data_IF_851265435797
#
_entry.id   IF_851265435797
#
_cell.length_a   1.000
_cell.length_b   1.000
_cell.length_c   1.000
_cell.angle_alpha   90.00
_cell.angle_beta   90.00
_cell.angle_gamma   90.00
#
_symmetry.space_group_name_H-M   'P 1'
#
loop_
_entity.id
_entity.type
_entity.pdbx_description
1 polymer ?
#
# COMPACT_ATOMS: atom_id res chain seq x y z
N UNK A 1 15.41 -6.81 6.12
CA UNK A 1 15.29 -5.47 5.36
C UNK A 1 14.20 -5.41 5.16
N UNK A 2 12.95 -4.57 5.05
CA UNK A 2 11.82 -4.03 4.21
C UNK A 2 11.79 -3.81 2.87
N UNK A 3 11.31 -4.95 2.21
CA UNK A 3 10.56 -5.00 0.86
C UNK A 3 9.39 -4.38 0.44
N UNK A 4 9.95 -4.09 -1.12
CA UNK A 4 8.77 -2.63 -1.33
C UNK A 4 7.62 -3.96 -1.72
N UNK A 5 6.49 -3.21 -1.53
CA UNK A 5 5.09 -3.70 -1.82
C UNK A 5 4.12 -3.18 -2.43
N UNK A 6 3.17 -3.84 -3.15
CA UNK A 6 2.13 -2.78 -3.69
C UNK A 6 0.75 -2.69 -2.93
N UNK A 7 0.42 -1.45 -2.90
CA UNK A 7 -0.74 -0.95 -2.36
C UNK A 7 -1.91 -0.43 -3.37
N UNK A 8 -3.39 -0.39 -2.91
CA UNK A 8 -3.83 1.04 -3.05
C UNK A 8 -3.58 1.97 -3.06
N UNK A 9 -4.05 2.85 -4.30
CA UNK A 9 -2.76 4.58 -4.06
C UNK A 9 -4.34 5.05 -3.15
N UNK A 10 -5.68 4.59 -4.10
CA UNK A 10 -6.42 5.18 -2.98
C UNK A 10 -7.76 4.70 -2.55
N UNK A 11 -8.97 4.75 -1.76
CA UNK A 11 -10.11 3.89 -1.68
C UNK A 11 -10.90 4.46 -3.22
N UNK A 12 -11.62 3.78 -3.68
CA UNK A 12 -12.37 3.29 -4.60
C UNK A 12 -13.48 2.58 -4.57
N UNK A 13 -14.48 2.64 -5.94
CA UNK A 13 -15.71 2.23 -5.86
C UNK A 13 -15.95 1.93 -7.38
N UNK A 14 -16.71 0.50 -7.80
CA UNK A 14 -16.74 0.32 -8.93
C UNK A 14 -18.24 -0.01 -8.96
N UNK A 15 -19.29 0.30 -10.04
CA UNK A 15 -20.61 -0.26 -9.91
C UNK A 15 -20.77 -0.93 -11.33
N UNK A 16 -21.74 -2.01 -11.25
CA UNK A 16 -22.10 -2.15 -12.55
C UNK A 16 -22.86 -3.62 -12.02
N UNK A 17 -24.09 -3.68 -13.17
CA UNK A 17 -25.18 -4.57 -13.47
C UNK A 17 -24.89 -5.86 -13.97
N UNK A 18 -25.57 -7.30 -13.65
CA UNK A 18 -25.00 -8.05 -14.57
C UNK A 18 -26.40 -9.06 -13.88
N UNK A 19 -26.95 -9.29 -15.28
CA UNK A 19 -28.58 -10.21 -15.18
C UNK A 19 -29.53 -9.58 -13.78
N UNK A 20 -29.75 -8.29 -13.98
CA UNK A 20 -30.35 -7.52 -13.12
C UNK A 20 -29.74 -7.32 -11.18
N UNK A 21 -28.73 -8.01 -11.27
CA UNK A 21 -27.93 -8.28 -10.31
C UNK A 21 -27.18 -6.72 -9.98
N UNK A 22 -27.30 -6.16 -9.27
CA UNK A 22 -26.50 -5.11 -9.10
C UNK A 22 -25.41 -5.57 -8.43
N UNK A 23 -23.77 -5.12 -8.27
CA UNK A 23 -22.69 -5.42 -7.71
C UNK A 23 -21.76 -3.74 -7.73
N UNK A 24 -21.76 -3.62 -6.50
CA UNK A 24 -20.58 -2.71 -5.61
C UNK A 24 -19.66 -3.11 -5.54
N UNK A 25 -18.63 -3.18 -6.18
CA UNK A 25 -16.71 -3.40 -5.46
C UNK A 25 -16.56 -2.04 -4.73
N UNK A 26 -16.14 -2.23 -3.28
CA UNK A 26 -15.01 -1.08 -2.63
C UNK A 26 -13.63 -1.59 -2.63
N UNK A 27 -12.68 -1.03 -2.79
CA UNK A 27 -11.67 -0.85 -2.24
C UNK A 27 -11.15 -0.17 -1.31
N UNK A 28 -10.48 -0.25 0.00
CA UNK A 28 -9.99 0.44 0.99
C UNK A 28 -8.41 -0.20 1.37
N UNK A 29 -7.69 1.04 1.85
CA UNK A 29 -6.24 0.72 2.76
C UNK A 29 -6.65 0.18 3.91
N UNK A 30 -5.93 -0.82 4.41
CA UNK A 30 -5.96 -1.29 5.93
C UNK A 30 -4.54 -1.54 6.36
N UNK A 31 -4.39 -1.81 7.16
CA UNK A 31 -3.13 -2.23 7.64
C UNK A 31 -3.20 -3.46 8.67
N UNK A 32 -4.14 -3.59 9.28
CA UNK A 32 -4.91 -4.66 10.37
C UNK A 32 -6.02 -5.27 10.24
N UNK A 33 -6.50 -6.84 10.45
CA UNK A 33 -7.73 -7.41 10.29
C UNK A 33 -8.65 -6.46 11.38
N UNK A 34 -8.52 -5.89 12.58
CA UNK A 34 -9.67 -4.86 13.15
C UNK A 34 -9.81 -4.03 11.98
N UNK A 35 -9.36 -3.23 11.72
CA UNK A 35 -9.80 -1.94 10.47
C UNK A 35 -10.85 -2.60 9.69
N UNK A 36 -10.23 -4.02 8.70
CA UNK A 36 -11.16 -4.53 8.16
C UNK A 36 -12.68 -4.52 8.59
N UNK A 37 -12.60 -5.51 9.74
CA UNK A 37 -13.87 -5.87 10.53
C UNK A 37 -14.37 -4.34 10.67
N UNK A 38 -13.72 -3.39 11.29
CA UNK A 38 -14.90 -1.69 11.41
C UNK A 38 -15.39 -1.72 10.19
N UNK A 39 -14.38 -1.36 9.02
CA UNK A 39 -15.16 -1.21 7.55
C UNK A 39 -16.33 -2.12 7.02
N UNK A 40 -16.05 -3.51 7.30
CA UNK A 40 -17.01 -4.47 7.51
C UNK A 40 -18.41 -3.99 8.10
N UNK A 41 -18.40 -3.80 9.25
CA UNK A 41 -19.49 -3.44 9.98
C UNK A 41 -20.06 -1.71 9.48
N UNK A 42 -19.88 -1.20 9.30
CA UNK A 42 -19.73 0.21 8.48
C UNK A 42 -20.62 0.18 6.81
N UNK A 43 -20.17 -0.77 6.32
CA UNK A 43 -20.70 -1.49 4.91
C UNK A 43 -21.81 -2.40 5.18
N UNK A 44 -21.85 -3.01 5.85
CA UNK A 44 -23.17 -3.79 6.79
C UNK A 44 -24.38 -2.63 6.79
N UNK A 45 -23.71 -1.70 7.56
CA UNK A 45 -24.94 -1.07 7.97
C UNK A 45 -25.03 0.03 6.96
N UNK A 46 -24.79 0.31 6.15
CA UNK A 46 -24.43 1.61 5.06
C UNK A 46 -25.69 0.64 4.00
N UNK A 47 -25.37 -0.71 3.96
CA UNK A 47 -25.73 -1.35 2.83
C UNK A 47 -27.33 -3.00 3.30
N UNK A 48 -27.57 -2.22 4.41
CA UNK A 48 -28.09 -3.25 5.27
C UNK A 48 -29.41 -3.99 4.57
N UNK A 49 -29.72 -3.43 3.59
CA UNK A 49 -30.69 -3.84 2.66
C UNK A 49 -30.12 -4.86 1.22
N UNK A 50 -28.86 -4.64 1.64
CA UNK A 50 -27.82 -5.76 0.28
C UNK A 50 -28.22 -7.07 0.84
N UNK A 51 -28.39 -8.32 -0.40
CA UNK A 51 -28.54 -9.77 -0.06
C UNK A 51 -26.72 -10.07 0.63
N UNK A 52 -25.77 -9.85 -0.15
CA UNK A 52 -24.23 -10.47 0.18
C UNK A 52 -23.62 -8.99 0.23
N UNK A 53 -22.40 -9.14 1.41
CA UNK A 53 -21.36 -8.02 1.52
C UNK A 53 -20.03 -9.07 1.46
N UNK A 54 -20.06 -9.46 0.22
CA UNK A 54 -18.56 -10.38 -0.16
C UNK A 54 -17.87 -9.84 0.44
N UNK A 55 -16.08 -10.25 1.25
CA UNK A 55 -14.81 -9.78 1.36
C UNK A 55 -13.92 -10.65 1.06
N UNK A 56 -12.77 -9.97 0.40
CA UNK A 56 -11.28 -10.40 0.50
C UNK A 56 -10.72 -9.35 1.08
N UNK A 57 -9.36 -9.91 1.97
CA UNK A 57 -8.17 -8.68 2.28
C UNK A 57 -7.16 -9.75 2.20
N UNK A 58 -5.98 -8.91 1.94
CA UNK A 58 -4.58 -9.31 2.20
C UNK A 58 -3.72 -8.17 2.72
N UNK A 59 -2.68 -8.79 4.22
CA UNK A 59 -1.90 -7.90 4.61
C UNK A 59 -0.68 -7.49 4.40
N UNK A 60 0.21 -6.88 4.65
CA UNK A 60 1.73 -7.14 4.16
C UNK A 60 2.56 -8.22 5.19
N UNK A 61 1.64 -8.39 6.40
CA UNK A 61 1.99 -9.74 7.45
C UNK A 61 1.81 -11.02 6.79
N UNK A 62 1.34 -11.09 5.56
CA UNK A 62 1.10 -12.32 5.10
C UNK A 62 -0.38 -12.81 5.28
N UNK A 63 -0.92 -12.18 6.39
CA UNK A 63 -2.18 -12.35 6.54
C UNK A 63 -3.48 -12.36 5.35
N UNK A 64 -4.32 -13.36 5.10
CA UNK A 64 -5.31 -13.28 4.26
C UNK A 64 -6.72 -13.91 4.88
N UNK A 65 -7.61 -13.37 4.21
CA UNK A 65 -8.69 -13.65 4.34
C UNK A 65 -9.99 -13.38 3.84
N UNK A 66 -10.99 -14.23 3.67
CA UNK A 66 -12.06 -13.95 2.80
C UNK A 66 -13.32 -14.30 3.48
N UNK A 67 -14.53 -14.41 3.07
CA UNK A 67 -15.75 -14.54 3.56
C UNK A 67 -16.48 -14.62 2.19
N UNK A 68 -17.74 -15.87 1.39
CA UNK A 68 -19.06 -15.92 0.63
C UNK A 68 -19.86 -15.13 1.39
N UNK A 69 -20.12 -14.71 2.46
CA UNK A 69 -21.38 -14.29 2.81
C UNK A 69 -22.26 -14.52 2.62
N UNK A 70 -22.58 -15.95 2.30
CA UNK A 70 -23.85 -16.15 2.12
C UNK A 70 -23.83 -16.92 0.52
N UNK A 71 -22.91 -16.48 -0.09
CA UNK A 71 -23.09 -16.65 -1.28
C UNK A 71 -22.71 -18.22 -1.62
N UNK A 72 -23.03 -19.21 -2.56
CA UNK A 72 -22.35 -20.59 -2.77
C UNK A 72 -21.02 -20.49 -2.83
N UNK A 73 -20.39 -21.62 -1.87
CA UNK A 73 -19.27 -21.66 -1.54
C UNK A 73 -18.42 -21.77 -2.90
N UNK A 74 -17.30 -20.78 -2.56
CA UNK A 74 -16.09 -20.46 -3.30
C UNK A 74 -16.59 -19.87 -4.28
N UNK A 75 -17.32 -19.01 -4.93
CA UNK A 75 -18.21 -18.68 -6.09
C UNK A 75 -18.08 -17.14 -6.00
N UNK A 76 -17.61 -16.60 -4.68
CA UNK A 76 -17.37 -14.64 -4.49
C UNK A 76 -15.81 -14.61 -3.49
N UNK A 77 -16.00 -14.89 -2.70
CA UNK A 77 -14.71 -14.82 -1.95
C UNK A 77 -13.56 -14.80 -2.51
N UNK A 78 -13.47 -16.33 -2.85
CA UNK A 78 -12.21 -16.77 -3.15
C UNK A 78 -11.48 -16.09 -4.64
N UNK A 79 -12.76 -15.90 -5.34
CA UNK A 79 -12.52 -15.39 -6.43
C UNK A 79 -11.83 -13.95 -6.62
N UNK A 80 -12.31 -13.23 -6.03
CA UNK A 80 -11.88 -11.45 -5.30
C UNK A 80 -10.52 -11.84 -4.66
N UNK A 81 -10.29 -12.84 -3.79
CA UNK A 81 -9.05 -12.70 -3.18
C UNK A 81 -7.89 -12.95 -4.35
N UNK A 82 -8.23 -13.83 -5.32
CA UNK A 82 -7.78 -14.16 -6.71
C UNK A 82 -6.94 -12.96 -7.14
N UNK A 83 -8.02 -12.31 -7.77
CA UNK A 83 -7.58 -10.95 -7.92
C UNK A 83 -6.96 -9.91 -7.19
N UNK A 84 -6.82 -9.92 -6.12
CA UNK A 84 -6.10 -9.04 -5.68
C UNK A 84 -4.67 -9.68 -4.96
N UNK A 85 -4.71 -11.10 -5.09
CA UNK A 85 -3.13 -12.01 -5.29
C UNK A 85 -2.74 -12.11 -6.67
N UNK A 86 -3.63 -11.46 -7.86
CA UNK A 86 -3.02 -11.37 -9.06
C UNK A 86 -2.36 -10.13 -9.38
N UNK A 87 -3.04 -9.24 -8.83
CA UNK A 87 -2.44 -8.09 -8.43
C UNK A 87 -1.07 -7.63 -7.83
N UNK A 88 -0.65 -8.79 -6.81
CA UNK A 88 0.35 -8.98 -5.69
C UNK A 88 -0.12 -7.80 -4.63
N UNK A 89 -1.12 -7.24 -4.59
CA UNK A 89 -1.60 -6.25 -3.77
C UNK A 89 -1.83 -6.45 -2.36
N UNK A 90 -1.06 -5.93 -1.43
CA UNK A 90 -1.01 -5.58 -0.52
C UNK A 90 -1.22 -4.89 0.49
N UNK A 91 -2.26 -5.15 2.23
CA UNK A 91 -2.68 -3.75 2.56
C UNK A 91 -4.17 -3.45 2.26
N UNK A 92 -4.91 -4.28 1.86
CA UNK A 92 -6.31 -3.81 0.87
C UNK A 92 -7.22 -4.85 1.55
N UNK A 93 -8.43 -4.14 1.49
CA UNK A 93 -9.55 -4.94 1.05
C UNK A 93 -10.56 -4.43 0.51
N UNK A 94 -11.11 -5.71 0.10
CA UNK A 94 -12.07 -5.52 -1.17
C UNK A 94 -13.29 -6.32 -0.42
N UNK A 95 -14.68 -4.89 -0.74
CA UNK A 95 -15.76 -5.68 -0.23
C UNK A 95 -16.47 -5.52 -1.73
N UNK A 96 -17.13 -6.57 -1.76
CA UNK A 96 -18.35 -6.81 -2.95
C UNK A 96 -19.72 -6.67 -2.53
N UNK A 97 -20.46 -5.41 -2.46
CA UNK A 97 -21.96 -5.90 -1.78
C UNK A 97 -23.23 -5.73 -3.42
N UNK A 98 -23.78 -6.71 -3.14
CA UNK A 98 -24.83 -7.55 -4.32
C UNK A 98 -26.26 -7.50 -3.32
N UNK A 99 -26.70 -6.79 -4.76
CA UNK A 99 -27.96 -7.19 -4.89
C UNK A 99 -28.81 -7.72 -5.78
N UNK A 100 -29.60 -8.64 -5.60
CA UNK A 100 -29.91 -10.07 -6.09
C UNK A 100 -31.12 -9.21 -6.99
N UNK A 101 -31.16 -9.36 -8.31
CA UNK A 101 -31.94 -9.12 -9.68
C UNK A 101 -33.09 -10.11 -9.51
N UNK A 102 -33.48 -10.80 -9.23
CA UNK A 102 -33.96 -12.26 -9.22
C UNK A 102 -33.92 -13.18 -10.56
N UNK A 103 -32.72 -13.04 -11.11
CA UNK A 103 -32.50 -13.50 -12.04
C UNK A 103 -30.98 -14.57 -11.50
N UNK A 104 -31.05 -15.85 -11.97
CA UNK A 104 -30.01 -16.48 -11.12
C UNK A 104 -28.79 -16.27 -12.01
N UNK A 105 -27.39 -16.26 -11.53
CA UNK A 105 -26.10 -15.97 -12.38
C UNK A 105 -26.01 -17.58 -12.67
N UNK A 106 -25.78 -18.61 -11.94
CA UNK A 106 -24.98 -20.02 -11.94
C UNK A 106 -23.97 -19.24 -11.48
N UNK A 107 -22.70 -20.88 -10.80
CA UNK A 107 -21.54 -20.54 -10.37
C UNK A 107 -20.78 -20.09 -11.01
N UNK A 108 -20.57 -20.34 -12.29
CA UNK A 108 -19.27 -19.66 -13.51
C UNK A 108 -19.89 -18.07 -13.30
N UNK A 109 -21.03 -17.74 -13.16
CA UNK A 109 -21.42 -16.49 -13.89
C UNK A 109 -21.12 -15.88 -12.20
N UNK A 110 -21.09 -15.94 -11.33
CA UNK A 110 -21.34 -15.32 -9.98
C UNK A 110 -19.47 -15.22 -10.01
N UNK A 111 -18.44 -16.45 -9.73
CA UNK A 111 -17.09 -15.70 -10.03
C UNK A 111 -16.55 -14.75 -11.25
N UNK A 112 -16.79 -14.74 -12.19
CA UNK A 112 -17.08 -13.42 -12.79
C UNK A 112 -17.20 -12.40 -12.51
N UNK A 113 -18.43 -12.40 -11.93
CA UNK A 113 -18.81 -10.81 -11.76
C UNK A 113 -18.32 -10.37 -10.38
N UNK A 114 -17.85 -11.23 -9.55
CA UNK A 114 -17.13 -11.18 -8.29
C UNK A 114 -15.62 -10.64 -8.44
N UNK A 115 -15.37 -11.37 -9.25
CA UNK A 115 -13.81 -10.90 -9.77
C UNK A 115 -14.11 -9.76 -10.71
N UNK A 116 -14.93 -9.58 -11.74
CA UNK A 116 -15.38 -8.45 -12.29
C UNK A 116 -15.06 -6.91 -11.19
N UNK A 117 -16.01 -6.97 -10.16
CA UNK A 117 -16.23 -6.58 -8.99
C UNK A 117 -14.90 -5.32 -8.30
N UNK A 118 -14.14 -6.94 -7.98
CA UNK A 118 -12.96 -6.70 -7.46
C UNK A 118 -12.00 -6.23 -8.68
N UNK A 119 -11.97 -6.42 -9.69
CA UNK A 119 -10.76 -5.41 -10.73
C UNK A 119 -11.10 -4.23 -11.10
N UNK A 120 -12.37 -4.22 -11.53
CA UNK A 120 -13.02 -3.03 -11.70
C UNK A 120 -12.57 -1.97 -10.47
N UNK A 121 -13.28 -2.06 -8.90
CA UNK A 121 -12.66 -1.43 -7.91
C UNK A 121 -11.19 -1.11 -7.51
N UNK A 122 -10.29 -2.37 -8.15
CA UNK A 122 -9.05 -2.00 -7.87
C UNK A 122 -8.35 -1.39 -9.20
N UNK A 123 -8.80 -1.47 -10.54
CA UNK A 123 -8.12 -0.67 -11.15
C UNK A 123 -8.82 1.26 -11.12
N UNK A 124 -9.87 1.04 -10.61
CA UNK A 124 -10.47 2.52 -9.98
C UNK A 124 -9.60 3.23 -9.08
N UNK A 125 -9.02 2.31 -8.20
CA UNK A 125 -8.35 2.99 -7.16
C UNK A 125 -7.05 3.24 -7.18
N UNK A 126 -6.63 2.43 -8.71
CA UNK A 126 -5.27 2.38 -8.97
C UNK A 126 -4.00 1.75 -7.83
N UNK A 127 -2.78 1.81 -8.48
CA UNK A 127 -2.31 1.03 -7.33
C UNK A 127 -0.76 1.94 -7.01
N UNK A 128 -0.26 1.78 -5.88
CA UNK A 128 1.12 2.91 -5.45
C UNK A 128 2.63 1.31 -5.14
N UNK A 129 3.41 1.67 -5.33
CA UNK A 129 4.42 1.02 -3.98
C UNK A 129 4.62 1.94 -3.09
N UNK A 130 4.93 0.81 -2.00
CA UNK A 130 5.58 1.46 -0.49
C UNK A 130 7.54 0.87 -0.95
N UNK A 131 7.87 1.74 -0.40
CA UNK A 131 9.35 1.51 -0.91
C UNK A 131 9.64 1.91 0.50
N UNK A 132 10.84 0.95 1.18
CA UNK A 132 11.45 1.62 2.16
C UNK A 132 12.84 2.51 1.95
N UNK A 133 13.10 3.71 2.89
CA UNK A 133 13.63 4.34 3.14
C UNK A 133 14.43 4.11 4.10
N UNK A 134 16.03 4.66 4.44
CA UNK A 134 16.88 4.39 5.92
C UNK A 134 16.88 5.88 6.16
N UNK A 135 16.62 6.26 6.90
CA UNK A 135 16.90 8.13 7.36
C UNK A 135 18.14 7.95 7.92
N UNK A 136 19.10 9.14 7.41
CA UNK A 136 20.14 8.86 7.94
C UNK A 136 20.42 10.82 8.68
N UNK A 137 21.36 10.47 9.84
CA UNK A 137 21.49 12.01 10.80
C UNK A 137 22.84 12.57 10.03
N UNK A 138 23.34 13.47 9.94
CA UNK A 138 24.29 13.96 9.52
C UNK A 138 25.25 15.32 10.20
N UNK A 139 26.11 15.38 10.89
CA UNK A 139 26.61 16.27 11.74
C UNK A 139 27.67 16.98 11.17
N UNK A 140 27.98 18.07 10.81
CA UNK A 140 29.02 18.41 10.06
C UNK A 140 29.11 20.26 10.13
N UNK A 141 30.40 20.26 10.45
CA UNK A 141 30.88 21.90 10.45
C UNK A 141 30.08 22.53 8.88
N UNK A 142 29.62 24.08 9.34
CA UNK A 142 29.45 25.36 8.29
C UNK A 142 30.36 24.77 7.04
N UNK A 143 31.75 24.75 6.92
CA UNK A 143 32.23 25.02 5.76
C UNK A 143 32.09 23.29 4.88
N UNK A 144 31.84 22.05 5.87
CA UNK A 144 31.72 20.94 5.06
C UNK A 144 30.17 20.84 4.62
N UNK A 145 28.85 22.11 4.68
CA UNK A 145 27.72 21.95 4.28
C UNK A 145 27.65 22.01 2.98
N UNK A 146 28.83 22.72 2.33
CA UNK A 146 28.43 23.12 0.51
C UNK A 146 28.77 21.68 -0.17
N UNK A 147 30.19 21.19 0.33
CA UNK A 147 31.10 19.75 -0.20
C UNK A 147 29.71 19.03 -0.13
N UNK A 148 29.41 18.83 1.17
CA UNK A 148 28.28 17.31 1.12
C UNK A 148 27.04 17.30 0.33
N UNK A 149 26.57 18.56 0.23
CA UNK A 149 25.44 18.68 -0.73
C UNK A 149 25.71 18.72 -1.93
N UNK A 150 26.57 19.42 -2.45
CA UNK A 150 27.28 18.39 -3.96
C UNK A 150 27.74 17.36 -3.87
N UNK A 151 27.38 16.44 -3.16
CA UNK A 151 28.07 15.10 -3.38
C UNK A 151 26.57 14.44 -3.29
N UNK A 152 25.75 14.99 -2.65
CA UNK A 152 24.33 13.91 -2.60
C UNK A 152 23.43 13.79 -4.11
N UNK A 153 23.54 14.40 -4.76
CA UNK A 153 22.97 14.12 -6.07
C UNK A 153 23.37 12.72 -6.69
N UNK A 154 24.84 12.25 -6.18
CA UNK A 154 25.48 11.32 -6.99
C UNK A 154 25.14 10.12 -5.93
N UNK A 155 24.79 9.93 -4.91
CA UNK A 155 24.96 9.07 -3.88
C UNK A 155 23.21 8.75 -4.06
N UNK A 156 22.47 8.93 -4.73
CA UNK A 156 20.78 8.93 -4.61
C UNK A 156 19.96 9.16 -3.28
N UNK A 157 20.80 9.98 -2.56
CA UNK A 157 20.21 10.38 -1.62
C UNK A 157 19.73 11.95 -1.73
N UNK A 158 18.45 12.21 -1.12
CA UNK A 158 18.02 13.06 -0.89
C UNK A 158 17.78 13.89 0.55
N UNK A 159 18.19 15.22 0.53
CA UNK A 159 17.91 15.84 1.95
C UNK A 159 16.10 16.31 2.24
N UNK A 160 16.35 15.86 3.62
CA UNK A 160 14.51 16.16 3.78
C UNK A 160 14.42 16.92 4.85
N UNK A 161 15.90 17.68 5.47
CA UNK A 161 15.47 18.34 6.66
C UNK A 161 17.11 18.82 6.70
N UNK A 162 17.57 20.04 6.93
CA UNK A 162 18.36 20.49 7.88
C UNK A 162 18.08 22.02 8.92
N UNK A 163 18.68 21.34 9.74
CA UNK A 163 18.94 22.45 11.29
C UNK A 163 20.03 22.90 11.46
N UNK A 164 20.12 24.44 11.97
CA UNK A 164 21.01 25.24 11.95
C UNK A 164 20.97 25.53 13.05
N UNK A 165 22.41 25.06 13.97
CA UNK A 165 23.20 25.28 15.58
C UNK A 165 24.52 25.46 15.48
N UNK A 166 25.34 25.41 16.76
CA UNK A 166 26.79 25.04 16.19
C UNK A 166 28.06 24.30 15.86
N UNK A 167 26.56 23.37 14.68
CA UNK A 167 26.98 22.64 13.90
C UNK A 167 25.61 22.38 13.33
N UNK A 168 26.14 22.15 12.08
CA UNK A 168 24.70 22.09 10.85
C UNK A 168 24.20 20.41 11.02
N UNK A 169 23.02 20.14 11.22
CA UNK A 169 22.41 19.23 11.37
C UNK A 169 21.46 18.52 10.09
N UNK A 170 22.18 17.84 8.98
CA UNK A 170 21.16 17.36 7.86
C UNK A 170 20.76 16.20 7.70
N UNK A 171 19.02 16.06 7.61
CA UNK A 171 18.06 15.04 7.72
C UNK A 171 18.24 14.32 6.11
N UNK A 172 18.95 13.33 6.34
CA UNK A 172 18.44 12.72 5.00
C UNK A 172 18.31 11.14 4.52
N UNK A 173 17.29 11.43 3.33
CA UNK A 173 16.58 10.15 3.04
C UNK A 173 17.39 9.18 1.54
N UNK A 174 17.60 7.92 1.99
CA UNK A 174 18.43 6.86 1.41
C UNK A 174 17.51 5.81 1.11
N UNK A 175 17.41 5.08 0.06
CA UNK A 175 17.02 3.80 -0.55
C UNK A 175 17.92 3.07 0.44
N UNK A 176 17.43 1.63 0.55
CA UNK A 176 18.57 0.63 1.78
C UNK A 176 19.50 0.47 0.71
N UNK A 177 19.53 -0.09 -0.36
CA UNK A 177 20.72 -0.93 -1.02
C UNK A 177 21.69 0.19 -1.53
N UNK A 178 21.81 2.09 -1.61
CA UNK A 178 22.38 2.28 -1.45
C UNK A 178 23.00 2.99 -0.24
N UNK A 179 22.16 2.83 1.06
CA UNK A 179 22.50 3.43 2.46
C UNK A 179 24.45 3.42 2.51
N UNK A 180 24.98 1.68 2.62
CA UNK A 180 25.99 1.25 3.03
C UNK A 180 27.30 2.30 1.91
N UNK A 181 26.87 2.72 0.51
CA UNK A 181 27.83 3.49 0.03
C UNK A 181 27.55 4.56 -0.02
N UNK A 182 26.66 5.57 0.34
CA UNK A 182 26.31 6.44 0.84
C UNK A 182 26.99 7.12 2.18
N UNK A 183 26.95 6.30 3.35
CA UNK A 183 27.52 6.36 4.35
C UNK A 183 29.23 5.96 4.38
N UNK A 184 29.35 5.46 3.62
CA UNK A 184 31.13 5.36 3.07
C UNK A 184 31.64 6.23 2.82
N UNK A 185 30.49 6.77 1.47
CA UNK A 185 31.32 8.35 0.52
C UNK A 185 31.34 9.35 1.49
N UNK A 186 29.81 9.59 2.04
CA UNK A 186 30.25 10.97 3.14
C UNK A 186 31.37 10.89 4.27
N UNK A 187 31.50 9.86 4.47
CA UNK A 187 32.93 9.39 5.52
C UNK A 187 34.32 9.81 5.12
N UNK A 188 34.22 9.62 4.18
CA UNK A 188 35.48 9.64 3.08
C UNK A 188 35.88 11.20 2.68
N UNK A 189 34.98 11.64 2.09
CA UNK A 189 34.78 12.84 1.57
C UNK A 189 34.88 13.81 2.94
N UNK A 190 34.77 13.46 3.82
CA UNK A 190 35.10 14.39 5.25
C UNK A 190 36.80 14.08 6.15
N UNK A 191 37.12 13.15 5.15
CA UNK A 191 38.56 12.39 6.12
C UNK A 191 37.94 12.06 7.19
N UNK A 192 37.17 11.26 7.78
CA UNK A 192 36.58 10.30 8.41
C UNK A 192 35.95 11.42 9.96
N UNK A 193 35.73 12.90 9.62
CA UNK A 193 35.58 13.43 10.84
C UNK A 193 33.71 13.57 10.75
N UNK A 194 32.96 13.50 9.30
CA UNK A 194 31.12 13.28 9.85
C UNK A 194 31.41 11.91 9.32
N UNK A 195 30.69 11.10 10.18
CA UNK A 195 30.00 9.75 9.78
C UNK A 195 28.32 9.74 10.08
N UNK A 196 27.66 9.79 9.02
CA UNK A 196 26.19 9.57 9.09
C UNK A 196 25.85 8.47 10.06
N UNK A 197 24.83 8.88 10.80
CA UNK A 197 24.18 8.06 11.51
C UNK A 197 22.60 7.44 10.84
N UNK A 198 22.47 5.71 11.20
CA UNK A 198 21.32 5.35 10.74
C UNK A 198 20.09 5.51 11.93
N UNK A 199 19.12 6.69 11.94
CA UNK A 199 18.52 7.31 12.78
C UNK A 199 17.03 6.49 13.05
N UNK A 200 16.78 5.41 11.45
CA UNK A 200 15.51 4.90 11.48
C UNK A 200 15.03 4.78 9.62
N UNK A 201 13.82 3.92 9.58
CA UNK A 201 12.94 3.99 8.79
C UNK A 201 12.01 4.66 8.23
N UNK A 202 12.01 4.60 7.17
CA UNK A 202 10.61 5.35 6.31
C UNK A 202 10.15 4.70 5.15
N UNK A 203 8.62 4.04 4.95
CA UNK A 203 7.98 4.15 3.99
C UNK A 203 7.24 4.96 3.14
N UNK A 204 7.57 5.18 2.03
CA UNK A 204 7.43 6.30 1.24
C UNK A 204 6.19 5.42 0.20
N UNK A 205 5.13 6.52 -0.03
CA UNK A 205 4.18 5.29 -1.09
C UNK A 205 4.37 6.53 -2.31
N UNK A 206 4.84 5.57 -3.84
CA UNK A 206 4.69 6.15 -5.03
C UNK A 206 3.56 5.20 -5.53
N UNK A 207 2.88 6.36 -6.40
CA UNK A 207 1.69 6.12 -7.38
C UNK A 207 2.74 5.17 -8.77
N UNK A 208 1.80 4.22 -9.21
CA UNK A 208 2.52 3.22 -10.55
C UNK A 208 1.67 4.12 -11.66
#
# INVERSE_FOLDING_TARGET
>A
MAESYIVPYQEATYEFTEKHSRFIGHIFKIETAEQASEILSRLRKKYWDATHNVYAYVLSSGTERFSDDGEPSGTSGMPTLTVLRGAKVQNVLCVTTRYFGGTLLGAGGLVRAYSQAAKGALDAAGLAVMTPFKLLRVSCDYSFLQPLRYALPNLSVTETGCEYGAEVVLELMVEPQFCDKAVQHITDISAGKVVPEIVGEKLLEKKL
#
